data_IF_734551900622
#
_entry.id   IF_734551900622
#
_cell.length_a   1.000
_cell.length_b   1.000
_cell.length_c   1.000
_cell.angle_alpha   90.00
_cell.angle_beta   90.00
_cell.angle_gamma   90.00
#
_symmetry.space_group_name_H-M   'P 1'
#
loop_
_entity.id
_entity.type
_entity.pdbx_description
1 polymer ?
#
# COMPACT_ATOMS: atom_id res chain seq x y z
N UNK A 1 7.58 -32.25 0.91
CA UNK A 1 7.65 -30.74 1.17
C UNK A 1 6.65 -30.33 2.02
N UNK A 2 6.60 -30.06 3.24
CA UNK A 2 5.28 -30.39 4.40
C UNK A 2 5.71 -28.53 4.69
N UNK A 3 6.56 -27.78 4.69
CA UNK A 3 6.36 -26.57 4.91
C UNK A 3 6.10 -25.54 3.79
N UNK A 4 5.98 -25.79 3.02
CA UNK A 4 5.42 -24.87 2.05
C UNK A 4 4.20 -24.84 2.02
N UNK A 5 3.29 -26.29 2.58
CA UNK A 5 2.24 -26.64 2.28
C UNK A 5 1.62 -25.76 4.02
N UNK A 6 2.06 -25.85 4.89
CA UNK A 6 1.50 -25.16 6.50
C UNK A 6 1.21 -23.73 5.53
N UNK A 7 2.56 -23.16 5.55
CA UNK A 7 3.04 -21.96 4.70
C UNK A 7 1.88 -21.32 4.05
N UNK A 8 1.44 -21.74 2.93
CA UNK A 8 0.04 -21.46 1.76
C UNK A 8 -1.14 -21.78 2.61
N UNK A 9 -1.33 -22.99 3.74
CA UNK A 9 -2.51 -22.82 4.43
C UNK A 9 -2.25 -21.60 5.28
N UNK A 10 -1.81 -20.97 5.95
CA UNK A 10 -1.20 -19.99 6.84
C UNK A 10 -1.97 -18.95 6.36
N UNK A 11 -1.02 -18.26 5.23
CA UNK A 11 -1.05 -17.11 4.09
C UNK A 11 -2.56 -17.04 3.84
N UNK A 12 -3.16 -18.42 2.78
CA UNK A 12 -4.45 -18.48 2.88
C UNK A 12 -5.21 -18.27 3.44
N UNK A 13 -5.18 -18.63 5.12
CA UNK A 13 -6.15 -17.91 6.26
C UNK A 13 -6.08 -16.74 6.43
N UNK A 14 -4.89 -16.17 6.41
CA UNK A 14 -4.52 -14.75 6.86
C UNK A 14 -5.33 -13.55 6.04
N UNK A 15 -5.05 -14.11 4.65
CA UNK A 15 -6.09 -13.24 3.25
C UNK A 15 -7.18 -13.37 2.63
N UNK A 16 -7.96 -14.50 3.74
CA UNK A 16 -9.55 -14.90 3.44
C UNK A 16 -10.29 -13.70 3.61
N UNK A 17 -10.08 -12.90 4.52
CA UNK A 17 -10.50 -11.39 4.61
C UNK A 17 -10.57 -10.33 3.18
N UNK A 18 -9.54 -10.64 2.08
CA UNK A 18 -9.57 -9.44 0.89
C UNK A 18 -10.28 -9.69 0.01
N UNK A 19 -11.40 -8.80 -0.43
CA UNK A 19 -12.37 -8.43 -1.02
C UNK A 19 -11.61 -8.50 -2.83
N UNK A 20 -10.61 -7.80 -2.79
CA UNK A 20 -10.14 -8.01 -4.19
C UNK A 20 -8.51 -7.43 -4.16
N UNK A 21 -7.93 -8.41 -3.87
CA UNK A 21 -6.04 -8.20 -3.97
C UNK A 21 -6.15 -7.55 -5.67
N UNK A 22 -5.05 -6.54 -5.73
CA UNK A 22 -5.06 -5.91 -6.94
C UNK A 22 -3.65 -5.68 -7.23
N UNK A 23 -2.29 -5.85 -5.95
CA UNK A 23 -1.17 -5.54 -5.67
C UNK A 23 -0.70 -6.48 -4.66
N UNK A 24 0.44 -6.45 -4.32
CA UNK A 24 1.67 -7.11 -3.77
C UNK A 24 2.98 -6.65 -3.65
N UNK A 25 3.85 -6.26 -2.85
CA UNK A 25 5.13 -5.90 -2.84
C UNK A 25 5.56 -6.11 -1.26
N UNK A 26 7.11 -6.61 -1.17
CA UNK A 26 7.86 -6.98 -0.16
C UNK A 26 8.34 -5.60 0.39
N UNK A 27 7.81 -5.16 1.57
CA UNK A 27 8.69 -4.21 2.42
C UNK A 27 9.72 -4.42 2.95
N UNK A 28 10.10 -6.02 3.35
CA UNK A 28 10.96 -6.43 3.95
C UNK A 28 10.83 -7.44 3.60
N UNK A 29 11.89 -8.17 3.61
CA UNK A 29 12.70 -10.14 3.37
C UNK A 29 11.46 -10.67 3.77
N UNK A 30 10.94 -10.38 5.07
CA UNK A 30 9.65 -11.07 5.67
C UNK A 30 8.21 -10.68 5.64
N UNK A 31 7.94 -9.59 4.85
CA UNK A 31 6.39 -9.18 5.06
C UNK A 31 6.20 -8.50 3.93
N UNK A 32 4.98 -9.51 3.51
CA UNK A 32 4.24 -8.99 2.00
C UNK A 32 3.48 -7.98 2.60
N UNK A 33 3.41 -6.89 1.31
CA UNK A 33 1.92 -5.95 1.53
C UNK A 33 1.14 -5.96 0.38
N UNK A 34 -0.24 -6.27 0.50
CA UNK A 34 -1.26 -6.51 -0.33
C UNK A 34 -2.13 -5.66 -0.37
N UNK A 35 -2.39 -4.88 -1.30
CA UNK A 35 -3.72 -3.93 -1.74
C UNK A 35 -4.72 -4.46 -2.24
N UNK A 36 -5.72 -4.46 -1.36
CA UNK A 36 -7.27 -4.76 -1.15
C UNK A 36 -7.80 -3.52 -1.85
N UNK A 37 -8.23 -3.74 -3.12
CA UNK A 37 -9.01 -2.69 -4.07
C UNK A 37 -10.30 -2.11 -3.21
N UNK A 38 -10.96 -3.11 -3.12
CA UNK A 38 -12.62 -2.87 -2.35
C UNK A 38 -12.41 -2.58 -0.67
N UNK A 39 -11.03 -3.44 -0.38
CA UNK A 39 -10.68 -3.02 1.40
C UNK A 39 -10.56 -1.48 1.40
N UNK A 40 -10.11 -1.19 2.61
CA UNK A 40 -10.17 0.34 3.07
C UNK A 40 -8.57 0.17 3.60
N UNK A 41 -7.94 -0.83 3.55
CA UNK A 41 -6.23 -1.60 4.17
C UNK A 41 -5.56 -1.62 2.97
N UNK A 42 -4.21 -1.87 3.55
CA UNK A 42 -3.39 -2.94 2.67
C UNK A 42 -3.30 -3.50 4.05
N UNK A 43 -3.25 -4.85 3.03
CA UNK A 43 -2.71 -5.86 4.47
C UNK A 43 -1.01 -6.43 4.47
N UNK A 44 -0.64 -6.36 5.79
CA UNK A 44 0.85 -6.90 5.79
C UNK A 44 0.64 -8.11 6.73
N UNK A 45 1.69 -9.33 5.95
CA UNK A 45 1.61 -10.44 6.17
C UNK A 45 2.98 -10.98 6.20
N UNK A 46 3.29 -11.67 7.58
CA UNK A 46 4.35 -12.08 7.84
C UNK A 46 4.74 -13.41 6.92
N UNK A 47 5.50 -13.84 6.16
CA UNK A 47 6.09 -14.94 5.62
C UNK A 47 6.66 -15.69 6.23
N UNK A 48 7.51 -15.77 7.44
CA UNK A 48 7.74 -16.23 8.76
C UNK A 48 7.09 -17.00 9.43
N UNK A 49 5.83 -16.89 9.57
CA UNK A 49 4.75 -17.01 10.52
C UNK A 49 4.96 -16.02 11.73
N UNK A 50 3.73 -15.66 12.07
CA UNK A 50 2.89 -14.24 13.20
C UNK A 50 2.02 -13.72 12.59
N UNK A 51 1.96 -12.51 12.60
CA UNK A 51 0.37 -11.67 13.35
C UNK A 51 0.51 -10.77 11.86
N UNK A 52 -1.05 -10.87 11.71
CA UNK A 52 -1.56 -9.74 10.51
C UNK A 52 -1.62 -8.63 11.18
N UNK A 53 -0.85 -7.61 9.81
CA UNK A 53 -1.41 -6.03 10.76
C UNK A 53 -2.14 -5.57 9.21
N UNK A 54 -2.49 -4.57 9.41
CA UNK A 54 -2.80 -3.41 8.48
C UNK A 54 -2.27 -1.89 8.55
N UNK A 55 -2.08 -1.65 7.40
CA UNK A 55 -2.02 -0.03 6.59
C UNK A 55 -3.72 0.32 6.40
N UNK A 56 -3.65 1.78 6.96
CA UNK A 56 -4.54 2.57 6.36
C UNK A 56 -6.01 1.98 7.20
N UNK A 57 -5.70 1.50 8.29
CA UNK A 57 -7.27 0.68 9.09
C UNK A 57 -7.38 1.69 9.60
N UNK A 58 -9.25 2.16 9.60
CA UNK A 58 -10.13 2.88 10.25
C UNK A 58 -10.42 3.07 11.89
N UNK A 59 -9.15 4.25 11.86
CA UNK A 59 -9.34 4.15 13.65
C UNK A 59 -9.68 5.78 13.88
N UNK A 60 -10.96 6.03 13.07
CA UNK A 60 -11.95 7.06 13.42
C UNK A 60 -11.32 7.92 12.53
N UNK A 61 -11.98 9.20 11.63
CA UNK A 61 -11.91 10.20 12.14
C UNK A 61 -13.21 11.16 11.19
N UNK A 62 -13.62 12.00 11.99
CA UNK A 62 -13.52 13.62 12.27
C UNK A 62 -12.68 14.17 11.41
N UNK A 63 -12.19 14.91 10.03
CA UNK A 63 -10.90 15.19 9.43
C UNK A 63 -9.83 14.72 9.72
N UNK A 64 -9.27 13.46 8.91
CA UNK A 64 -7.93 12.95 8.96
C UNK A 64 -7.83 11.19 9.21
N UNK A 65 -9.14 10.83 8.19
CA UNK A 65 -9.44 9.40 7.84
C UNK A 65 -8.14 8.91 7.07
N UNK A 66 -7.81 7.62 8.30
CA UNK A 66 -6.39 6.70 7.82
C UNK A 66 -6.83 6.04 6.95
N UNK A 67 -8.00 5.59 6.34
CA UNK A 67 -9.12 4.76 5.38
C UNK A 67 -8.31 4.77 3.82
N UNK A 68 -7.90 4.08 3.18
CA UNK A 68 -7.67 3.78 2.14
C UNK A 68 -8.78 3.96 1.40
N UNK A 69 -8.88 5.03 0.32
CA UNK A 69 -10.00 4.78 -0.67
C UNK A 69 -9.18 4.06 -2.05
N UNK A 70 -10.17 2.73 -2.03
CA UNK A 70 -9.32 1.66 -3.17
C UNK A 70 -7.89 1.59 -3.90
N UNK A 71 -7.20 0.94 -2.82
CA UNK A 71 -5.73 1.20 -2.54
C UNK A 71 -5.62 0.13 -4.05
N UNK A 72 -5.13 0.30 -4.72
CA UNK A 72 -4.66 -0.20 -6.47
C UNK A 72 -3.24 -0.63 -6.50
N UNK A 73 -2.37 -0.02 -6.19
CA UNK A 73 -0.77 -0.12 -6.76
C UNK A 73 0.21 -0.32 -5.01
N UNK A 74 0.94 -0.87 -5.17
CA UNK A 74 1.93 -0.54 -4.08
C UNK A 74 3.30 -0.62 -4.66
N UNK A 75 4.59 0.31 -4.00
CA UNK A 75 5.91 0.42 -4.25
C UNK A 75 6.36 0.50 -2.83
N UNK A 76 8.30 0.40 -2.85
CA UNK A 76 8.62 0.22 -1.72
C UNK A 76 9.77 1.38 -2.24
N UNK A 77 9.99 2.53 -1.58
CA UNK A 77 10.71 3.82 -1.54
C UNK A 77 12.13 2.81 -1.31
N UNK A 78 13.50 2.90 -1.75
CA UNK A 78 14.39 2.01 -1.43
C UNK A 78 15.05 2.84 -0.73
N UNK A 79 15.49 4.24 -0.34
CA UNK A 79 16.21 4.54 0.57
C UNK A 79 15.70 4.72 2.07
N UNK A 80 14.41 4.96 2.28
CA UNK A 80 13.44 4.87 3.30
C UNK A 80 12.89 3.78 3.91
N UNK A 81 12.36 3.18 2.94
CA UNK A 81 11.96 1.74 3.07
C UNK A 81 10.43 1.76 3.20
N UNK A 82 9.98 3.20 2.97
CA UNK A 82 8.64 3.83 3.13
C UNK A 82 7.97 3.14 1.84
N UNK A 83 6.11 2.34 2.42
CA UNK A 83 5.41 2.08 1.18
C UNK A 83 4.50 3.48 0.40
N UNK A 84 4.78 3.08 -0.48
CA UNK A 84 3.91 3.55 -1.24
C UNK A 84 2.89 3.37 -1.40
N UNK A 85 1.68 3.91 -1.89
CA UNK A 85 -0.12 3.11 -2.03
C UNK A 85 -0.57 3.97 -2.99
N UNK A 86 -0.68 3.55 -4.00
CA UNK A 86 -1.70 4.38 -4.98
C UNK A 86 -2.78 4.08 -4.49
N UNK A 87 -3.75 5.49 -4.39
CA UNK A 87 -5.04 5.29 -4.26
C UNK A 87 -5.78 5.71 -5.36
N UNK A 88 -6.68 4.62 -5.73
CA UNK A 88 -7.28 5.05 -7.16
C UNK A 88 -8.77 6.25 -6.80
N UNK A 89 -9.25 5.65 -5.63
CA UNK A 89 -10.60 6.67 -5.15
C UNK A 89 -10.32 7.77 -4.98
N UNK A 90 -9.00 8.14 -3.71
CA UNK A 90 -8.20 9.06 -3.04
C UNK A 90 -7.52 10.08 -4.19
N UNK A 91 -6.94 9.80 -5.40
CA UNK A 91 -6.75 10.44 -5.89
C UNK A 91 -5.17 10.82 -5.63
N UNK A 92 -4.64 9.91 -5.14
CA UNK A 92 -3.13 10.57 -4.11
C UNK A 92 -2.28 9.67 -3.91
N UNK A 93 -1.11 9.23 -3.55
CA UNK A 93 -0.36 8.41 -3.33
C UNK A 93 -0.15 8.36 -1.75
N UNK A 94 -0.79 7.57 -0.55
CA UNK A 94 -0.41 7.93 0.75
C UNK A 94 0.85 7.39 0.98
N UNK A 95 2.15 7.82 1.59
CA UNK A 95 3.26 7.54 2.12
C UNK A 95 3.23 6.92 3.73
N UNK A 96 3.72 5.74 3.61
CA UNK A 96 3.68 5.25 5.03
C UNK A 96 5.06 4.48 5.56
N UNK A 97 5.78 4.70 6.55
CA UNK A 97 6.47 4.08 7.03
C UNK A 97 5.48 3.17 8.11
N UNK A 98 6.60 1.85 7.79
CA UNK A 98 5.96 0.55 8.53
C UNK A 98 7.35 0.27 9.02
N UNK A 99 6.81 -0.27 10.79
CA UNK A 99 8.04 -0.85 11.18
C UNK A 99 7.77 -1.99 12.01
N UNK A 100 8.67 -2.85 12.25
CA UNK A 100 8.39 -3.97 13.17
C UNK A 100 8.67 -2.94 14.67
N UNK A 101 7.52 -3.86 15.50
CA UNK A 101 7.48 -3.47 16.86
C UNK A 101 7.82 -5.17 17.96
N UNK A 102 8.59 -5.39 18.00
CA UNK A 102 9.10 -6.57 19.38
C UNK A 102 8.07 -7.00 20.01
N UNK A 103 7.09 -7.91 20.54
CA UNK A 103 6.11 -8.03 21.17
C UNK A 103 6.93 -9.15 22.61
N UNK A 104 6.29 -9.29 23.53
CA UNK A 104 6.54 -9.64 24.81
C UNK A 104 6.98 -11.23 24.25
N UNK A 105 6.70 -12.35 23.51
CA UNK A 105 6.30 -13.91 22.89
C UNK A 105 6.88 -13.43 21.42
N UNK A 106 8.70 -13.69 21.29
CA UNK A 106 8.81 -13.72 19.91
C UNK A 106 8.33 -13.49 18.63
N UNK A 107 6.99 -12.80 18.88
CA UNK A 107 5.95 -12.10 17.94
C UNK A 107 6.45 -10.76 17.40
N UNK A 108 6.72 -10.60 16.25
CA UNK A 108 6.62 -9.37 15.61
C UNK A 108 5.15 -8.27 15.28
N UNK A 109 5.30 -7.90 15.67
CA UNK A 109 3.75 -6.92 15.49
C UNK A 109 4.54 -6.16 14.09
N UNK A 110 3.16 -5.61 13.95
CA UNK A 110 3.59 -4.25 12.42
C UNK A 110 2.86 -3.03 13.09
N UNK A 111 3.44 -1.95 12.81
CA UNK A 111 2.96 -1.01 13.17
C UNK A 111 3.11 0.05 11.97
N UNK A 112 1.97 1.04 11.56
CA UNK A 112 2.22 1.68 10.48
C UNK A 112 1.34 2.98 11.17
N UNK A 113 2.88 3.82 10.03
CA UNK A 113 2.41 5.63 10.21
C UNK A 113 1.88 5.77 9.05
N UNK A 114 1.28 7.14 9.00
CA UNK A 114 1.58 7.48 7.59
C UNK A 114 2.02 9.32 7.73
N UNK A 115 2.46 9.33 6.75
CA UNK A 115 3.81 10.42 6.41
C UNK A 115 3.27 11.77 6.11
N UNK A 116 2.70 11.29 4.63
CA UNK A 116 2.25 12.11 3.75
C UNK A 116 1.14 11.83 2.94
N UNK A 117 0.47 12.49 2.02
CA UNK A 117 -0.21 12.04 0.65
C UNK A 117 0.48 13.25 -0.79
N UNK A 118 1.12 12.41 -1.82
CA UNK A 118 1.39 13.37 -2.71
C UNK A 118 -0.04 13.38 -3.71
N UNK A 119 -0.75 14.62 -3.72
CA UNK A 119 -1.62 14.59 -4.57
C UNK A 119 -1.26 14.96 -5.69
N UNK A 120 -2.65 15.09 -6.46
CA UNK A 120 -1.75 15.65 -8.14
C UNK A 120 -1.60 17.36 -8.34
N UNK A 121 -2.18 18.10 -7.18
CA UNK A 121 -1.66 20.21 -7.15
C UNK A 121 -0.69 20.11 -6.53
N UNK A 122 0.53 18.73 -5.88
CA UNK A 122 1.91 19.21 -5.69
C UNK A 122 2.59 18.46 -6.71
N UNK A 123 2.15 17.90 -7.41
CA UNK A 123 3.24 17.19 -8.59
C UNK A 123 3.50 18.26 -10.33
N UNK A 124 3.15 19.67 -9.94
CA UNK A 124 3.01 21.28 -10.26
C UNK A 124 2.74 20.49 -12.23
N UNK A 125 2.24 19.84 -12.56
CA UNK A 125 1.79 19.45 -13.77
C UNK A 125 0.85 20.67 -14.74
N UNK A 126 0.35 21.61 -13.68
CA UNK A 126 -0.23 22.92 -13.76
C UNK A 126 -1.50 21.98 -14.97
N UNK A 127 -1.71 21.29 -15.41
CA UNK A 127 -2.63 20.72 -16.74
C UNK A 127 -2.71 19.50 -15.98
N UNK A 128 -4.17 18.77 -16.66
CA UNK A 128 -4.76 17.54 -16.23
C UNK A 128 -5.49 17.61 -15.05
N UNK A 129 -6.90 18.62 -14.84
CA UNK A 129 -8.02 17.93 -14.31
C UNK A 129 -8.67 16.54 -15.03
N UNK A 130 -8.35 15.44 -14.93
CA UNK A 130 -8.92 14.50 -15.79
C UNK A 130 -10.39 15.37 -16.21
N UNK A 131 -10.62 14.92 -16.98
CA UNK A 131 -11.75 14.98 -18.50
C UNK A 131 -12.83 14.83 -17.33
N UNK A 132 -13.10 13.90 -16.68
CA UNK A 132 -14.27 13.69 -15.91
C UNK A 132 -14.45 13.17 -14.07
N UNK A 133 -12.75 14.06 -13.58
CA UNK A 133 -12.74 13.27 -11.96
C UNK A 133 -12.64 11.99 -12.02
N UNK A 134 -12.21 11.27 -12.83
CA UNK A 134 -11.93 9.83 -12.74
C UNK A 134 -10.46 9.70 -12.56
N UNK A 135 -9.72 9.74 -11.78
CA UNK A 135 -8.56 9.24 -11.90
C UNK A 135 -8.32 7.37 -11.62
N UNK A 136 -7.52 6.59 -12.38
CA UNK A 136 -7.37 5.22 -11.79
C UNK A 136 -6.28 4.75 -11.99
N UNK A 137 -5.36 5.72 -10.36
CA UNK A 137 -3.58 5.35 -10.48
C UNK A 137 -3.69 3.46 -10.17
N UNK A 138 -3.48 3.51 -11.41
CA UNK A 138 -3.45 1.21 -11.42
C UNK A 138 -2.47 0.97 -11.32
N UNK A 139 -1.20 1.73 -10.93
CA UNK A 139 0.21 1.10 -10.64
C UNK A 139 0.83 2.34 -10.31
N UNK A 140 2.09 2.00 -9.44
CA UNK A 140 3.25 2.75 -8.72
C UNK A 140 4.62 1.94 -9.00
N UNK A 141 5.53 2.90 -9.04
CA UNK A 141 7.18 2.38 -8.85
C UNK A 141 8.11 3.13 -8.31
N UNK A 142 8.97 3.07 -7.83
CA UNK A 142 10.17 3.61 -7.50
C UNK A 142 11.16 3.47 -8.29
N UNK A 143 11.60 4.43 -8.34
CA UNK A 143 12.91 4.24 -8.91
C UNK A 143 14.41 3.86 -7.84
N UNK A 144 15.36 3.34 -8.01
CA UNK A 144 16.86 3.77 -7.02
C UNK A 144 16.72 4.91 -6.78
N UNK A 145 16.62 6.42 -7.70
CA UNK A 145 16.76 7.56 -7.56
C UNK A 145 15.97 8.31 -6.22
N UNK A 146 14.50 7.57 -6.41
CA UNK A 146 13.96 8.32 -5.13
C UNK A 146 12.65 8.51 -5.78
N UNK A 147 12.60 8.68 -7.80
CA UNK A 147 11.61 9.29 -8.28
C UNK A 147 10.82 8.32 -8.72
N UNK A 148 9.14 8.79 -8.36
CA UNK A 148 7.65 8.07 -8.31
C UNK A 148 7.29 7.91 -9.47
N UNK A 149 7.18 7.02 -10.18
CA UNK A 149 6.47 6.48 -11.55
C UNK A 149 4.93 6.44 -11.14
N UNK A 150 4.08 7.19 -11.33
CA UNK A 150 2.64 6.79 -11.41
C UNK A 150 1.85 6.29 -12.60
N UNK A 151 0.85 5.25 -13.09
CA UNK A 151 0.56 4.70 -14.41
C UNK A 151 -1.12 5.18 -13.95
N UNK A 152 -1.67 6.52 -15.10
CA UNK A 152 -2.41 6.74 -15.09
C UNK A 152 -3.42 6.29 -16.39
N UNK A 153 -4.35 5.34 -15.87
CA UNK A 153 -5.02 5.20 -17.26
C UNK A 153 -6.49 5.74 -17.75
N UNK A 154 -6.70 6.56 -17.00
CA UNK A 154 -7.77 7.10 -17.28
C UNK A 154 -7.44 8.17 -18.40
N UNK A 155 -6.00 8.67 -18.10
CA UNK A 155 -5.45 9.88 -18.56
C UNK A 155 -4.61 9.61 -19.95
N UNK A 156 -4.50 8.21 -19.69
CA UNK A 156 -2.91 7.20 -20.72
C UNK A 156 -1.94 8.24 -20.41
N UNK A 157 -1.44 8.89 -19.49
CA UNK A 157 -0.19 8.81 -18.90
C UNK A 157 0.65 8.62 -17.76
N UNK A 158 2.09 8.79 -18.01
CA UNK A 158 2.62 8.04 -17.18
C UNK A 158 3.59 9.07 -15.97
N UNK A 159 3.31 9.75 -15.03
CA UNK A 159 3.70 10.57 -14.11
C UNK A 159 5.14 10.00 -13.69
N UNK A 160 6.03 11.35 -13.29
CA UNK A 160 7.03 11.50 -12.70
C UNK A 160 7.09 12.03 -11.73
N UNK A 161 7.03 11.88 -10.22
CA UNK A 161 7.38 12.65 -9.08
C UNK A 161 8.09 12.58 -8.16
#
# INVERSE_FOLDING_TARGET
DTYATALHEELGAQLKSLRRPTDCVLIRDDVLAVADYYGPTVHLVSLIGGSVAQVGSASKRRRGCTALDRPSGLAVEPSSGSLLVAEAGAQCVSVFSVHAQPTAINTVAYQSEHLCDICCEQIGSGLHIPRNGQWSWLSIACTSGGDILIADCDNHVVYVV
#
